data_IF_715822448692
#
_entry.id   IF_715822448692
#
_cell.length_a   1.000
_cell.length_b   1.000
_cell.length_c   1.000
_cell.angle_alpha   90.00
_cell.angle_beta   90.00
_cell.angle_gamma   90.00
#
_symmetry.space_group_name_H-M   'P 1'
#
loop_
_entity.id
_entity.type
_entity.pdbx_description
1 polymer ?
#
# COMPACT_ATOMS: atom_id res chain seq x y z
N UNK A 1 -49.11 30.40 2.27
CA UNK A 1 -48.56 30.95 3.35
C UNK A 1 -47.73 32.15 3.89
N UNK A 2 -48.52 32.58 5.05
CA UNK A 2 -47.62 33.90 5.30
C UNK A 2 -46.65 33.18 6.01
N UNK A 3 -45.09 34.02 6.27
CA UNK A 3 -43.77 33.43 6.90
C UNK A 3 -44.20 34.72 7.83
N UNK A 4 -43.87 33.94 9.12
CA UNK A 4 -43.83 34.77 10.37
C UNK A 4 -42.49 35.90 10.33
N UNK A 5 -42.80 37.60 10.45
CA UNK A 5 -41.65 38.42 11.00
C UNK A 5 -41.12 37.98 12.00
N UNK A 6 -39.66 37.01 11.97
CA UNK A 6 -38.38 36.99 12.97
C UNK A 6 -38.28 35.57 12.29
N UNK A 7 -38.32 34.81 11.18
CA UNK A 7 -37.66 33.77 10.58
C UNK A 7 -35.94 33.86 9.80
N UNK A 8 -35.47 34.19 10.90
CA UNK A 8 -34.15 34.49 10.34
C UNK A 8 -33.38 32.91 9.94
N UNK A 9 -33.56 31.82 10.15
CA UNK A 9 -32.74 30.83 9.53
C UNK A 9 -32.66 30.27 8.12
N UNK A 10 -32.52 31.50 7.28
CA UNK A 10 -32.18 31.77 6.54
C UNK A 10 -30.71 33.01 6.12
N UNK A 11 -31.26 33.81 6.99
CA UNK A 11 -29.28 34.24 7.38
C UNK A 11 -28.63 33.07 8.05
N UNK A 12 -28.82 32.79 9.17
CA UNK A 12 -27.83 31.82 9.90
C UNK A 12 -27.44 30.44 9.04
N UNK A 13 -27.72 29.98 7.83
CA UNK A 13 -27.31 29.10 7.39
C UNK A 13 -26.17 29.92 6.09
N UNK A 14 -26.54 30.99 5.87
CA UNK A 14 -25.60 32.06 4.87
C UNK A 14 -24.33 32.61 5.40
N UNK A 15 -24.32 32.18 7.37
CA UNK A 15 -22.91 32.68 7.63
C UNK A 15 -22.32 31.47 8.17
N UNK A 16 -22.26 30.35 7.78
CA UNK A 16 -21.21 29.19 7.77
C UNK A 16 -19.78 29.98 7.80
N UNK A 17 -19.01 29.71 8.53
CA UNK A 17 -17.40 29.62 8.85
C UNK A 17 -16.94 29.67 7.17
N UNK A 18 -16.23 31.01 6.87
CA UNK A 18 -15.04 31.15 5.72
C UNK A 18 -14.48 30.15 5.65
N UNK A 19 -14.63 28.92 4.67
CA UNK A 19 -13.82 28.10 4.77
C UNK A 19 -12.69 28.49 4.20
N UNK A 20 -11.58 28.99 4.49
CA UNK A 20 -10.36 29.06 3.72
C UNK A 20 -10.17 28.55 2.36
N UNK A 21 -10.93 28.78 1.16
CA UNK A 21 -10.94 27.72 0.12
C UNK A 21 -9.54 28.40 -0.43
N UNK A 22 -8.53 28.96 -0.20
CA UNK A 22 -7.33 29.43 -0.73
C UNK A 22 -6.54 28.07 -0.88
N UNK A 23 -6.17 27.11 0.42
CA UNK A 23 -5.57 25.86 0.21
C UNK A 23 -6.58 24.84 -0.84
N UNK A 24 -7.62 24.89 -0.92
CA UNK A 24 -8.35 24.34 -1.79
C UNK A 24 -7.95 24.87 -3.21
N UNK A 25 -8.19 26.00 -3.79
CA UNK A 25 -7.69 27.16 -4.58
C UNK A 25 -5.99 25.74 -5.35
N UNK A 26 -5.55 25.99 -4.39
CA UNK A 26 -3.90 25.50 -4.18
C UNK A 26 -3.63 24.09 -5.26
N UNK A 27 -4.67 23.22 -4.54
CA UNK A 27 -4.70 21.84 -4.72
C UNK A 27 -5.56 22.12 -6.33
N UNK A 28 -6.07 22.82 -6.44
CA UNK A 28 -6.94 22.58 -7.66
C UNK A 28 -5.66 22.96 -8.88
N UNK A 29 -4.77 23.97 -8.73
CA UNK A 29 -4.32 24.58 -9.42
C UNK A 29 -3.36 23.21 -9.93
N UNK A 30 -2.40 22.33 -8.99
CA UNK A 30 -1.95 20.94 -8.99
C UNK A 30 -2.68 20.27 -9.71
N UNK A 31 -3.64 19.82 -9.67
CA UNK A 31 -4.34 18.78 -10.49
C UNK A 31 -4.20 18.78 -11.79
N UNK A 32 -4.44 20.39 -12.75
CA UNK A 32 -4.47 20.39 -14.16
C UNK A 32 -2.91 20.84 -14.39
N UNK A 33 -2.11 21.48 -13.36
CA UNK A 33 -0.77 21.42 -13.86
C UNK A 33 0.04 19.81 -14.29
N UNK A 34 -0.42 18.94 -13.50
CA UNK A 34 -0.42 17.41 -13.93
C UNK A 34 -1.79 16.60 -14.92
N UNK A 35 -2.27 17.41 -15.60
CA UNK A 35 -2.85 16.93 -16.69
C UNK A 35 -3.95 15.64 -16.39
N UNK A 36 -4.35 15.69 -14.80
CA UNK A 36 -5.71 14.72 -14.63
C UNK A 36 -6.98 15.39 -14.45
N UNK A 37 -7.99 14.64 -14.96
CA UNK A 37 -9.30 14.96 -14.87
C UNK A 37 -9.63 15.73 -13.97
N UNK A 38 -10.26 16.84 -13.80
CA UNK A 38 -11.13 17.45 -12.68
C UNK A 38 -11.81 15.91 -11.55
N UNK A 39 -12.02 15.84 -10.89
CA UNK A 39 -12.71 15.14 -9.74
C UNK A 39 -14.26 15.19 -9.64
N UNK A 40 -15.19 15.31 -10.27
CA UNK A 40 -16.93 15.85 -10.18
C UNK A 40 -17.13 15.28 -8.90
N UNK A 41 -17.66 16.01 -7.97
CA UNK A 41 -18.25 15.83 -7.02
C UNK A 41 -19.50 14.82 -7.46
N UNK A 42 -19.74 13.35 -6.69
CA UNK A 42 -20.93 12.52 -6.88
C UNK A 42 -21.58 12.95 -5.91
N UNK A 43 -22.86 13.56 -6.19
CA UNK A 43 -23.86 13.67 -5.26
C UNK A 43 -24.96 12.56 -4.59
N UNK A 44 -24.26 11.50 -5.50
CA UNK A 44 -24.89 9.76 -4.96
C UNK A 44 -24.24 9.65 -4.22
N UNK A 45 -24.18 9.07 -2.93
CA UNK A 45 -24.13 8.29 -1.54
C UNK A 45 -24.37 7.24 -2.57
N UNK A 46 -23.71 6.16 -2.55
CA UNK A 46 -23.97 4.58 -2.60
C UNK A 46 -24.63 4.25 -1.30
N UNK A 47 -25.67 3.29 -1.72
CA UNK A 47 -26.25 3.42 -0.26
C UNK A 47 -26.00 1.25 -0.48
N UNK A 48 -25.72 0.59 0.98
CA UNK A 48 -26.02 -0.51 0.84
C UNK A 48 -27.25 -1.05 0.66
N UNK A 49 -26.91 -2.36 0.00
CA UNK A 49 -28.14 -2.45 -0.55
C UNK A 49 -28.91 -3.62 0.96
N UNK A 50 -27.67 -4.34 1.85
CA UNK A 50 -28.20 -4.64 3.16
C UNK A 50 -28.19 -3.82 4.43
N UNK A 51 -29.95 -3.32 4.87
CA UNK A 51 -29.33 -2.50 5.96
C UNK A 51 -28.99 -2.96 6.58
N UNK A 52 -28.21 -1.94 7.91
CA UNK A 52 -27.20 -2.12 8.71
C UNK A 52 -27.50 -3.39 9.89
N UNK A 53 -29.22 -3.41 10.02
CA UNK A 53 -29.48 -3.83 10.92
C UNK A 53 -30.45 -5.11 10.62
N UNK A 54 -29.80 -5.23 9.40
CA UNK A 54 -30.10 -6.75 8.56
C UNK A 54 -29.73 -8.14 9.56
N UNK A 55 -30.50 -9.38 9.63
CA UNK A 55 -29.71 -9.95 10.20
C UNK A 55 -29.15 -11.33 8.89
N UNK A 56 -29.04 -10.71 7.48
CA UNK A 56 -28.61 -11.63 6.52
C UNK A 56 -27.42 -11.06 6.39
N UNK A 57 -26.32 -11.69 6.21
CA UNK A 57 -24.69 -11.08 6.35
C UNK A 57 -24.48 -12.15 5.12
N UNK A 58 -23.40 -12.34 4.41
CA UNK A 58 -23.06 -13.64 3.41
C UNK A 58 -22.59 -14.12 4.35
N UNK A 59 -22.81 -15.56 4.62
CA UNK A 59 -21.90 -16.49 5.23
C UNK A 59 -20.55 -16.45 4.88
N UNK A 60 -19.45 -16.13 5.20
CA UNK A 60 -18.43 -16.66 4.73
C UNK A 60 -17.08 -17.20 6.06
N UNK A 61 -17.33 -18.54 5.60
CA UNK A 61 -16.22 -19.25 6.32
C UNK A 61 -14.57 -18.65 6.39
N UNK A 62 -14.27 -17.76 6.91
CA UNK A 62 -12.78 -17.58 6.86
C UNK A 62 -11.37 -17.63 7.78
N UNK A 63 -11.80 -18.86 8.92
CA UNK A 63 -10.92 -19.54 9.07
C UNK A 63 -11.22 -20.38 9.58
N UNK A 64 -11.35 -21.80 8.27
CA UNK A 64 -11.46 -23.22 9.04
C UNK A 64 -10.78 -23.68 9.47
N UNK A 65 -11.23 -24.86 10.08
CA UNK A 65 -10.60 -25.54 10.99
C UNK A 65 -9.97 -26.59 10.96
N UNK A 66 -9.05 -26.49 10.07
CA UNK A 66 -8.06 -27.38 9.38
C UNK A 66 -7.98 -28.71 10.59
N UNK A 67 -7.91 -29.55 10.47
CA UNK A 67 -6.73 -30.64 11.23
C UNK A 67 -5.63 -30.43 11.43
N UNK A 68 -4.93 -30.03 12.24
CA UNK A 68 -3.10 -29.86 12.50
C UNK A 68 -2.56 -30.72 12.15
N UNK A 69 -1.61 -30.91 11.84
CA UNK A 69 -0.32 -31.64 11.41
C UNK A 69 -0.41 -32.39 9.99
N UNK A 70 -1.56 -32.11 9.29
CA UNK A 70 -1.54 -32.72 8.13
C UNK A 70 -1.61 -31.92 7.16
N UNK A 71 -1.02 -32.27 6.00
CA UNK A 71 -0.75 -31.42 4.75
C UNK A 71 -2.34 -30.54 4.10
N UNK A 72 -1.93 -29.17 4.23
CA UNK A 72 -3.21 -28.07 3.95
C UNK A 72 -4.40 -28.50 3.05
N UNK A 73 -3.36 -29.25 1.58
CA UNK A 73 -4.41 -29.56 0.54
C UNK A 73 -5.26 -30.74 1.05
N UNK A 74 -4.97 -31.61 1.84
CA UNK A 74 -6.05 -32.99 2.62
C UNK A 74 -6.78 -32.55 3.76
N UNK A 75 -6.18 -31.32 4.31
CA UNK A 75 -7.37 -30.70 5.48
C UNK A 75 -8.55 -29.82 4.66
N UNK A 76 -7.76 -29.44 3.97
CA UNK A 76 -8.97 -28.57 2.73
C UNK A 76 -10.07 -29.60 2.04
N UNK A 77 -9.27 -30.72 1.34
CA UNK A 77 -10.24 -31.57 0.61
C UNK A 77 -11.50 -32.81 2.18
N UNK A 78 -11.01 -32.47 3.28
CA UNK A 78 -11.69 -33.52 4.05
C UNK A 78 -12.57 -31.75 4.65
N UNK A 79 -12.38 -30.97 5.00
CA UNK A 79 -13.22 -29.74 5.37
C UNK A 79 -14.51 -29.63 4.31
N UNK A 80 -14.06 -29.35 3.38
CA UNK A 80 -14.96 -29.05 1.38
C UNK A 80 -16.17 -30.22 1.57
N UNK A 81 -15.79 -31.90 2.06
CA UNK A 81 -16.68 -32.86 1.97
C UNK A 81 -17.48 -32.76 3.34
N UNK A 82 -17.46 -32.20 4.76
CA UNK A 82 -17.87 -32.37 5.20
C UNK A 82 -18.88 -31.26 5.94
N UNK A 83 -18.00 -30.30 5.07
CA UNK A 83 -19.23 -28.74 5.28
C UNK A 83 -20.01 -28.19 3.97
N UNK A 84 -19.60 -28.93 2.98
CA UNK A 84 -20.02 -28.73 1.54
C UNK A 84 -19.86 -29.66 0.75
N UNK A 85 -20.80 -31.06 1.13
CA UNK A 85 -20.70 -32.22 0.66
C UNK A 85 -21.86 -32.45 -0.46
N UNK A 86 -22.68 -31.79 -0.80
CA UNK A 86 -23.53 -31.45 -2.66
C UNK A 86 -23.40 -30.22 -3.04
N UNK A 87 -22.30 -29.38 -2.63
CA UNK A 87 -22.46 -28.18 -3.08
C UNK A 87 -21.09 -28.29 -4.72
N UNK A 88 -21.36 -27.62 -5.61
CA UNK A 88 -20.79 -27.35 -6.89
C UNK A 88 -19.75 -25.92 -6.29
N UNK A 89 -18.25 -26.46 -6.97
CA UNK A 89 -17.24 -25.21 -6.32
C UNK A 89 -17.02 -24.41 -7.53
N UNK A 90 -16.75 -23.44 -6.96
CA UNK A 90 -16.23 -22.47 -7.90
C UNK A 90 -15.15 -21.85 -7.14
N UNK A 91 -13.57 -21.76 -7.87
CA UNK A 91 -12.24 -20.93 -7.57
C UNK A 91 -12.34 -19.69 -8.02
N UNK A 92 -11.75 -18.68 -7.33
CA UNK A 92 -11.72 -17.59 -7.58
C UNK A 92 -10.49 -17.12 -7.63
N UNK A 93 -9.78 -16.42 -8.48
CA UNK A 93 -8.31 -15.78 -7.49
C UNK A 93 -8.11 -14.13 -8.57
N UNK A 94 -7.25 -13.75 -7.89
CA UNK A 94 -6.70 -12.18 -9.16
C UNK A 94 -4.91 -12.10 -8.75
N UNK A 95 -4.63 -11.63 -9.99
CA UNK A 95 -3.25 -11.56 -10.42
C UNK A 95 -2.91 -9.88 -10.63
N UNK A 96 -2.28 -9.31 -10.03
CA UNK A 96 -1.73 -8.00 -10.41
C UNK A 96 0.16 -7.96 -10.15
N UNK A 97 0.53 -7.71 -12.26
CA UNK A 97 2.04 -8.03 -12.26
C UNK A 97 2.46 -6.90 -11.12
N UNK A 98 3.75 -6.72 -10.67
CA UNK A 98 4.62 -5.84 -9.67
C UNK A 98 4.82 -4.87 -10.30
N UNK A 99 4.77 -4.69 -11.57
CA UNK A 99 5.25 -3.06 -12.34
C UNK A 99 4.24 -2.42 -12.43
N UNK A 100 2.85 -3.01 -11.78
CA UNK A 100 1.64 -2.24 -12.35
C UNK A 100 0.75 -2.25 -13.50
N UNK A 101 1.51 -2.65 -14.48
CA UNK A 101 0.82 -3.20 -16.04
C UNK A 101 -0.08 -3.76 -16.47
N UNK A 102 -0.83 -4.82 -15.27
CA UNK A 102 -1.65 -5.37 -15.45
C UNK A 102 -2.55 -6.11 -14.28
N UNK A 103 -3.60 -6.05 -14.43
CA UNK A 103 -4.56 -6.46 -13.30
C UNK A 103 -5.35 -7.71 -14.37
N UNK A 104 -5.28 -8.96 -13.72
CA UNK A 104 -6.27 -9.75 -13.58
C UNK A 104 -7.17 -10.52 -12.59
N UNK A 105 -8.24 -11.19 -13.04
CA UNK A 105 -8.81 -12.09 -12.16
C UNK A 105 -9.57 -13.34 -12.96
N UNK A 106 -9.86 -14.03 -12.45
CA UNK A 106 -10.97 -15.29 -13.25
C UNK A 106 -11.19 -15.99 -12.27
N UNK A 107 -11.97 -17.68 -12.57
CA UNK A 107 -12.81 -18.23 -12.53
C UNK A 107 -12.56 -19.76 -12.78
N UNK A 108 -12.27 -20.69 -11.94
CA UNK A 108 -12.60 -22.08 -12.46
C UNK A 108 -13.43 -23.08 -11.51
N UNK A 109 -14.11 -23.62 -12.40
CA UNK A 109 -15.08 -24.44 -11.85
C UNK A 109 -14.41 -26.03 -12.36
N UNK A 110 -14.48 -26.79 -11.11
CA UNK A 110 -13.53 -28.16 -11.36
C UNK A 110 -14.79 -29.03 -12.49
N UNK A 111 -16.20 -28.77 -11.56
CA UNK A 111 -16.85 -29.78 -12.34
C UNK A 111 -17.31 -29.75 -13.76
N UNK A 112 -16.96 -28.91 -14.07
CA UNK A 112 -17.21 -28.47 -16.22
C UNK A 112 -15.80 -28.55 -16.48
N UNK A 113 -14.65 -28.64 -15.51
CA UNK A 113 -13.29 -28.46 -16.18
C UNK A 113 -13.34 -27.18 -17.00
N UNK A 114 -14.06 -25.99 -16.08
CA UNK A 114 -14.36 -24.77 -17.07
C UNK A 114 -13.10 -23.37 -16.10
N UNK A 115 -12.58 -22.73 -16.94
CA UNK A 115 -11.63 -21.60 -16.71
C UNK A 115 -12.14 -20.40 -17.26
N UNK A 116 -12.15 -19.14 -16.56
CA UNK A 116 -12.26 -17.20 -17.49
C UNK A 116 -11.91 -16.88 -16.88
N UNK A 117 -11.13 -16.25 -17.32
CA UNK A 117 -10.55 -15.12 -17.21
C UNK A 117 -10.75 -13.16 -17.76
N UNK A 118 -10.80 -12.47 -17.23
CA UNK A 118 -11.00 -11.21 -17.52
C UNK A 118 -9.63 -10.34 -17.09
N UNK A 119 -9.23 -9.54 -18.09
CA UNK A 119 -7.94 -8.34 -18.27
C UNK A 119 -8.99 -7.30 -17.39
N UNK A 120 -8.13 -6.57 -16.27
CA UNK A 120 -9.37 -5.43 -15.70
C UNK A 120 -8.06 -4.15 -15.72
N UNK A 121 -8.72 -3.03 -15.81
CA UNK A 121 -8.06 -1.77 -16.05
C UNK A 121 -6.52 -2.08 -15.44
N UNK A 122 -5.60 -1.27 -15.61
CA UNK A 122 -3.83 -1.61 -14.65
C UNK A 122 -4.56 -0.64 -13.56
N UNK A 123 -5.44 0.10 -13.27
CA UNK A 123 -5.72 1.04 -11.95
C UNK A 123 -6.22 0.22 -11.48
N UNK A 124 -6.35 -0.93 -11.16
CA UNK A 124 -7.35 -1.91 -10.36
C UNK A 124 -6.18 -2.17 -9.52
N UNK A 125 -6.78 -2.33 -7.91
CA UNK A 125 -5.62 -2.68 -6.79
C UNK A 125 -6.10 -4.40 -6.93
N UNK A 126 -4.98 -5.27 -6.38
CA UNK A 126 -5.16 -7.03 -6.87
C UNK A 126 -6.59 -6.98 -5.80
N UNK A 127 -6.67 -6.37 -5.03
CA UNK A 127 -8.32 -6.92 -3.57
C UNK A 127 -9.56 -6.67 -4.97
N UNK A 128 -9.37 -5.30 -5.81
CA UNK A 128 -10.57 -5.25 -6.77
C UNK A 128 -10.66 -6.51 -7.54
N UNK A 129 -9.76 -7.03 -7.98
CA UNK A 129 -9.47 -8.18 -8.97
C UNK A 129 -9.85 -9.28 -8.49
N UNK A 130 -9.88 -9.53 -7.11
CA UNK A 130 -10.05 -10.81 -6.47
C UNK A 130 -11.65 -10.78 -6.20
N UNK A 131 -12.07 -9.32 -5.53
CA UNK A 131 -13.77 -9.35 -5.31
C UNK A 131 -14.65 -9.13 -6.88
N UNK A 132 -13.72 -9.04 -7.74
CA UNK A 132 -14.71 -9.05 -9.08
C UNK A 132 -14.47 -10.61 -9.62
N UNK A 133 -13.56 -11.39 -9.83
CA UNK A 133 -13.82 -12.58 -9.87
C UNK A 133 -15.08 -13.15 -9.00
N UNK A 134 -15.03 -12.83 -8.01
CA UNK A 134 -16.48 -13.39 -7.18
C UNK A 134 -17.58 -13.00 -7.43
N UNK A 135 -17.46 -11.57 -8.01
CA UNK A 135 -18.43 -11.02 -8.58
C UNK A 135 -19.07 -11.77 -9.68
N UNK A 136 -18.33 -11.96 -10.75
CA UNK A 136 -18.30 -12.98 -12.19
C UNK A 136 -18.99 -14.04 -11.68
N UNK A 137 -18.50 -15.00 -10.43
CA UNK A 137 -18.76 -16.38 -10.07
C UNK A 137 -20.28 -16.16 -9.69
N UNK A 138 -21.13 -14.92 -9.28
CA UNK A 138 -22.30 -14.71 -8.84
C UNK A 138 -23.33 -14.84 -10.14
N UNK A 139 -22.38 -13.97 -10.92
CA UNK A 139 -23.00 -13.53 -12.20
C UNK A 139 -23.53 -15.23 -13.04
N UNK A 140 -21.92 -15.99 -12.74
CA UNK A 140 -21.98 -17.23 -13.13
C UNK A 140 -23.05 -18.69 -12.79
N UNK A 141 -23.43 -17.91 -11.53
CA UNK A 141 -24.71 -18.96 -10.54
C UNK A 141 -25.75 -18.42 -11.20
N UNK A 142 -26.19 -17.22 -10.83
CA UNK A 142 -27.13 -16.78 -11.67
C UNK A 142 -27.69 -17.23 -12.81
N UNK A 143 -27.10 -17.17 -13.57
CA UNK A 143 -27.39 -17.96 -15.17
C UNK A 143 -27.69 -19.36 -15.60
N UNK A 144 -27.59 -20.20 -14.44
CA UNK A 144 -27.62 -21.46 -14.09
C UNK A 144 -28.76 -22.48 -13.24
N UNK A 145 -28.94 -23.38 -13.39
CA UNK A 145 -30.14 -23.81 -12.63
C UNK A 145 -30.23 -23.94 -11.46
N UNK A 146 -30.93 -24.56 -10.19
CA UNK A 146 -31.05 -24.27 -9.08
C UNK A 146 -30.06 -25.49 -8.56
N UNK A 147 -29.10 -24.63 -8.23
CA UNK A 147 -28.05 -25.65 -6.94
C UNK A 147 -27.46 -25.12 -5.64
N UNK A 148 -26.35 -25.59 -4.79
CA UNK A 148 -26.07 -25.19 -3.66
C UNK A 148 -24.52 -24.87 -4.73
N UNK A 149 -24.16 -24.21 -4.01
CA UNK A 149 -22.99 -23.30 -4.43
C UNK A 149 -21.56 -22.63 -3.60
N UNK A 150 -20.51 -23.01 -3.91
CA UNK A 150 -19.54 -22.64 -2.88
C UNK A 150 -18.83 -21.91 -3.33
N UNK A 151 -17.96 -20.97 -3.48
CA UNK A 151 -17.23 -19.83 -3.66
C UNK A 151 -16.17 -19.61 -2.79
N UNK A 152 -15.14 -20.68 -3.25
CA UNK A 152 -13.73 -20.84 -2.68
C UNK A 152 -12.67 -19.55 -3.06
N UNK A 153 -12.30 -18.35 -2.17
CA UNK A 153 -11.63 -17.26 -2.64
C UNK A 153 -10.51 -17.41 -1.76
N UNK A 154 -8.48 -17.16 -2.38
CA UNK A 154 -7.58 -16.71 -1.31
C UNK A 154 -7.53 -15.51 -0.69
N UNK A 155 -8.36 -14.42 -0.90
CA UNK A 155 -9.01 -13.29 -0.25
C UNK A 155 -9.61 -13.29 0.81
N UNK A 156 -8.87 -13.28 2.03
CA UNK A 156 -9.30 -13.42 3.40
C UNK A 156 -9.91 -12.13 3.56
N UNK A 157 -9.34 -10.73 3.15
CA UNK A 157 -9.88 -9.62 3.50
C UNK A 157 -10.35 -9.24 2.32
N UNK A 158 -10.87 -9.47 1.32
CA UNK A 158 -12.30 -9.24 0.11
C UNK A 158 -13.62 -10.25 1.22
N UNK A 159 -13.43 -11.26 1.69
CA UNK A 159 -14.40 -12.10 2.02
C UNK A 159 -15.12 -11.71 3.44
N UNK A 160 -13.74 -10.88 4.08
CA UNK A 160 -14.17 -9.97 5.32
C UNK A 160 -14.82 -8.43 4.89
N UNK A 161 -14.64 -7.89 3.78
CA UNK A 161 -15.32 -7.11 3.14
C UNK A 161 -16.62 -6.94 2.81
N UNK A 162 -16.91 -8.31 2.46
CA UNK A 162 -18.06 -8.56 1.70
C UNK A 162 -19.17 -8.90 3.44
N UNK A 163 -18.53 -9.30 4.03
CA UNK A 163 -19.62 -9.49 5.75
C UNK A 163 -19.19 -8.76 6.35
N UNK A 164 -18.57 -7.47 6.56
CA UNK A 164 -18.67 -5.83 7.53
C UNK A 164 -19.20 -4.84 6.67
N UNK A 165 -19.97 -4.17 7.38
CA UNK A 165 -20.29 -2.90 6.68
C UNK A 165 -19.13 -1.87 6.58
N UNK A 166 -17.99 -2.08 5.56
CA UNK A 166 -17.00 -1.31 4.91
C UNK A 166 -17.24 -0.24 4.13
N UNK A 167 -16.21 0.57 4.33
CA UNK A 167 -16.00 2.31 3.25
C UNK A 167 -14.93 1.82 1.87
N UNK A 168 -14.20 0.93 2.16
CA UNK A 168 -13.64 0.22 0.86
C UNK A 168 -14.40 -0.74 -0.25
N UNK A 169 -14.04 0.10 -1.28
CA UNK A 169 -14.59 -1.18 -2.76
C UNK A 169 -16.00 -1.00 -2.59
N UNK A 170 -16.86 0.33 -1.88
CA UNK A 170 -18.20 0.43 -1.79
C UNK A 170 -18.96 -0.25 -3.02
N UNK A 171 -18.67 0.01 -3.97
CA UNK A 171 -19.19 -0.09 -5.16
C UNK A 171 -19.12 -1.78 -5.63
N UNK A 172 -18.35 -2.49 -5.72
CA UNK A 172 -17.76 -4.12 -6.11
C UNK A 172 -18.82 -4.73 -5.07
N UNK A 173 -18.40 -4.12 -3.64
CA UNK A 173 -18.93 -4.65 -2.51
C UNK A 173 -20.34 -4.76 -1.98
N UNK A 174 -20.64 -3.08 -2.78
CA UNK A 174 -22.40 -3.34 -2.31
C UNK A 174 -23.17 -3.94 -3.82
N UNK A 175 -22.75 -4.41 -4.91
CA UNK A 175 -22.94 -5.20 -6.41
C UNK A 175 -22.99 -6.81 -5.64
N UNK A 176 -21.59 -6.92 -5.28
CA UNK A 176 -22.00 -8.53 -4.49
C UNK A 176 -22.47 -8.83 -3.57
N UNK A 177 -22.91 -7.94 -2.93
CA UNK A 177 -24.25 -8.34 -1.79
C UNK A 177 -25.39 -8.50 -1.98
N UNK A 178 -25.79 -7.15 -3.42
CA UNK A 178 -27.08 -6.99 -3.60
C UNK A 178 -27.58 -8.93 -4.17
N UNK A 179 -26.16 -9.22 -5.14
CA UNK A 179 -26.28 -10.69 -6.04
C UNK A 179 -26.80 -11.86 -5.09
N UNK A 180 -25.57 -11.45 -3.79
CA UNK A 180 -25.94 -12.74 -3.13
C UNK A 180 -27.39 -12.26 -1.93
N UNK A 181 -27.93 -12.12 -1.93
CA UNK A 181 -29.31 -11.35 -1.69
C UNK A 181 -30.01 -12.18 -2.26
N UNK A 182 -30.15 -11.71 -3.87
CA UNK A 182 -31.14 -11.96 -4.42
C UNK A 182 -31.01 -13.77 -4.83
N UNK A 183 -29.63 -14.46 -4.89
CA UNK A 183 -29.45 -15.84 -4.99
C UNK A 183 -29.75 -16.32 -3.90
N UNK A 184 -29.78 -16.03 -3.17
CA UNK A 184 -30.72 -16.47 -1.49
C UNK A 184 -31.96 -16.41 -1.28
N UNK A 185 -32.36 -15.72 -2.04
CA UNK A 185 -34.05 -15.35 -2.43
C UNK A 185 -34.48 -16.25 -3.47
N UNK A 186 -33.22 -16.84 -4.01
CA UNK A 186 -34.41 -17.50 -4.88
C UNK A 186 -34.42 -19.15 -4.32
N UNK A 187 -35.82 -20.06 -4.95
CA UNK A 187 -35.87 -21.24 -4.38
C UNK A 187 -34.91 -22.53 -4.70
N UNK A 188 -34.02 -23.35 -3.90
CA UNK A 188 -33.01 -24.13 -4.04
C UNK A 188 -32.03 -24.03 -4.48
N UNK A 189 -31.61 -22.56 -4.75
CA UNK A 189 -30.70 -21.80 -4.40
C UNK A 189 -29.89 -21.41 -3.15
N UNK A 190 -28.55 -21.82 -3.00
CA UNK A 190 -27.82 -21.55 -1.79
C UNK A 190 -26.57 -21.19 -2.06
N UNK A 191 -25.80 -19.78 -1.75
CA UNK A 191 -24.58 -19.53 -2.07
C UNK A 191 -23.79 -19.54 -0.97
N UNK A 192 -22.87 -20.29 -0.54
CA UNK A 192 -21.75 -19.78 0.51
C UNK A 192 -20.57 -19.51 0.56
N UNK A 193 -19.62 -18.66 1.11
CA UNK A 193 -18.20 -18.27 0.26
C UNK A 193 -17.06 -18.57 1.43
N UNK A 194 -16.28 -19.41 1.12
CA UNK A 194 -15.11 -20.48 2.02
C UNK A 194 -13.66 -19.49 1.56
N UNK A 195 -13.28 -19.17 2.21
CA UNK A 195 -11.70 -18.60 2.72
C UNK A 195 -10.90 -20.15 2.18
N UNK A 196 -10.03 -19.61 1.12
CA UNK A 196 -8.91 -20.96 1.04
C UNK A 196 -7.49 -20.35 1.12
N UNK A 197 -6.35 -20.93 1.42
CA UNK A 197 -5.19 -20.18 1.70
C UNK A 197 -4.56 -20.71 0.30
N UNK A 198 -3.94 -19.58 -0.01
CA UNK A 198 -2.90 -19.49 -1.31
C UNK A 198 -1.86 -20.06 -0.94
N UNK A 199 -0.99 -20.59 -2.16
CA UNK A 199 -0.03 -21.41 -2.83
C UNK A 199 -0.21 -22.85 -1.60
N UNK A 200 -0.98 -23.24 -1.11
CA UNK A 200 -1.10 -24.42 -0.09
C UNK A 200 -1.29 -25.64 -0.77
N UNK A 201 -0.87 -25.91 -1.94
CA UNK A 201 -1.04 -27.22 -2.93
C UNK A 201 -2.68 -27.24 -3.11
N UNK A 202 -3.63 -26.59 -3.34
CA UNK A 202 -5.22 -26.83 -3.20
C UNK A 202 -5.05 -26.67 -4.72
N UNK A 203 -5.47 -28.35 -5.52
CA UNK A 203 -5.76 -28.13 -6.77
C UNK A 203 -6.32 -26.78 -7.48
N UNK A 204 -7.67 -27.06 -7.03
CA UNK A 204 -8.28 -25.75 -7.44
C UNK A 204 -8.30 -23.81 -7.25
N UNK A 205 -7.03 -24.08 -6.47
CA UNK A 205 -6.86 -22.74 -6.40
C UNK A 205 -5.65 -22.25 -6.83
N UNK A 206 -4.84 -23.51 -7.43
CA UNK A 206 -3.22 -23.44 -8.15
C UNK A 206 -3.85 -23.19 -9.42
N UNK A 207 -4.94 -24.24 -9.92
CA UNK A 207 -5.48 -23.75 -11.73
C UNK A 207 -6.23 -22.05 -11.60
N UNK A 208 -6.68 -21.76 -10.49
CA UNK A 208 -7.09 -20.67 -10.62
C UNK A 208 -5.96 -20.00 -10.67
N UNK A 209 -5.34 -19.64 -9.83
CA UNK A 209 -3.68 -18.52 -9.76
C UNK A 209 -3.29 -18.46 -11.14
N UNK A 210 -3.10 -20.03 -11.70
CA UNK A 210 -2.33 -19.80 -13.43
C UNK A 210 -3.40 -19.34 -14.25
N UNK A 211 -4.74 -19.35 -14.21
CA UNK A 211 -5.55 -18.80 -15.15
C UNK A 211 -5.24 -17.33 -14.87
N UNK A 212 -5.38 -16.99 -13.63
CA UNK A 212 -5.49 -15.33 -13.37
C UNK A 212 -4.01 -14.79 -13.94
N UNK A 213 -3.13 -14.98 -14.12
CA UNK A 213 -1.75 -15.01 -14.73
C UNK A 213 -1.70 -14.98 -15.84
N UNK A 214 -2.26 -15.99 -17.12
CA UNK A 214 -2.72 -16.51 -18.10
C UNK A 214 -3.50 -14.99 -18.88
N UNK A 215 -4.36 -14.75 -17.50
CA UNK A 215 -5.51 -13.21 -18.03
C UNK A 215 -4.68 -11.77 -18.05
N UNK A 216 -3.48 -12.12 -18.01
CA UNK A 216 -2.92 -10.43 -18.61
C UNK A 216 -2.67 -10.67 -19.99
N UNK A 217 -2.40 -11.64 -20.61
CA UNK A 217 -2.26 -11.50 -21.95
C UNK A 217 -3.44 -11.54 -22.95
N UNK A 218 -4.94 -11.31 -22.41
CA UNK A 218 -6.06 -11.20 -23.00
C UNK A 218 -5.57 -9.19 -23.20
N UNK A 219 -6.34 -9.79 -25.02
CA UNK A 219 -6.39 -8.03 -25.59
C UNK A 219 -6.45 -6.77 -25.26
N UNK A 220 -7.69 -7.10 -24.50
CA UNK A 220 -8.76 -6.35 -24.30
C UNK A 220 -9.18 -6.32 -22.59
N UNK A 221 -9.19 -5.09 -21.93
CA UNK A 221 -9.42 -5.05 -20.65
C UNK A 221 -11.20 -4.82 -20.04
N UNK A 222 -12.17 -5.48 -19.76
CA UNK A 222 -12.84 -4.67 -19.26
C UNK A 222 -13.54 -3.67 -18.69
N UNK A 223 -14.04 -2.85 -19.21
CA UNK A 223 -14.62 -1.92 -18.76
C UNK A 223 -15.60 -1.89 -16.99
N UNK A 224 -15.20 -1.38 -16.27
CA UNK A 224 -15.60 -2.03 -15.13
C UNK A 224 -15.20 -0.89 -13.63
N UNK A 225 -16.11 -0.45 -13.16
CA UNK A 225 -16.16 1.20 -12.44
C UNK A 225 -15.16 0.90 -11.26
N UNK A 226 -14.15 2.20 -11.23
CA UNK A 226 -13.02 2.12 -10.53
C UNK A 226 -13.04 2.78 -9.39
N UNK A 227 -12.87 1.84 -8.25
CA UNK A 227 -12.84 2.73 -6.53
C UNK A 227 -12.33 4.09 -6.34
N UNK A 228 -12.77 4.69 -5.70
CA UNK A 228 -11.91 5.86 -5.00
C UNK A 228 -10.53 5.61 -4.97
N UNK A 229 -10.21 4.65 -4.04
CA UNK A 229 -8.93 4.23 -2.95
C UNK A 229 -8.22 3.56 -4.18
N UNK A 230 -8.47 2.99 -5.39
CA UNK A 230 -7.73 2.62 -6.67
C UNK A 230 -7.39 4.21 -7.30
N UNK A 231 -8.18 5.03 -7.84
CA UNK A 231 -7.96 5.85 -8.49
C UNK A 231 -6.84 7.03 -7.32
N UNK A 232 -7.18 6.80 -5.82
CA UNK A 232 -6.35 7.67 -5.19
C UNK A 232 -4.77 7.28 -5.22
N UNK A 233 -4.56 5.47 -5.27
CA UNK A 233 -3.63 5.25 -5.61
C UNK A 233 -2.93 5.17 -6.63
N UNK A 234 -3.16 5.36 -7.64
CA UNK A 234 -2.55 6.04 -9.13
C UNK A 234 -2.10 7.25 -9.31
N UNK A 235 -2.94 8.05 -8.41
CA UNK A 235 -2.91 9.56 -8.69
C UNK A 235 -1.27 9.29 -7.68
N UNK A 236 -1.57 8.80 -6.45
CA UNK A 236 -0.30 9.35 -5.51
C UNK A 236 1.23 8.37 -6.42
N UNK A 237 1.10 7.53 -6.89
CA UNK A 237 2.00 6.71 -7.85
C UNK A 237 2.36 7.96 -9.00
N UNK A 238 1.42 8.42 -9.74
CA UNK A 238 1.96 9.18 -10.88
C UNK A 238 2.18 10.31 -10.15
N UNK A 239 1.79 11.25 -9.23
CA UNK A 239 2.42 12.59 -8.55
C UNK A 239 4.10 12.17 -8.15
N UNK A 240 3.88 11.07 -7.70
CA UNK A 240 5.38 10.59 -7.21
C UNK A 240 6.79 10.44 -8.21
N UNK A 241 5.90 9.57 -8.89
CA UNK A 241 6.95 9.43 -10.44
C UNK A 241 6.95 10.15 -10.93
N UNK A 242 6.60 11.89 -10.99
CA UNK A 242 6.70 12.84 -11.65
C UNK A 242 7.68 14.16 -10.79
N UNK A 243 7.38 14.18 -9.47
CA UNK A 243 8.02 14.49 -8.32
C UNK A 243 9.69 14.04 -8.40
N UNK A 244 10.23 12.61 -8.70
CA UNK A 244 10.98 11.85 -8.83
C UNK A 244 11.89 12.62 -10.32
N UNK A 245 11.07 12.36 -11.52
CA UNK A 245 11.87 13.35 -12.58
C UNK A 245 12.20 14.02 -12.58
N UNK A 246 11.08 14.90 -12.31
CA UNK A 246 11.68 16.62 -11.77
C UNK A 246 12.98 16.84 -10.75
N UNK A 247 12.98 16.15 -9.92
CA UNK A 247 14.04 16.86 -9.06
C UNK A 247 15.21 15.49 -9.21
N UNK A 248 15.64 14.61 -10.42
CA UNK A 248 16.61 14.22 -11.13
C UNK A 248 17.18 15.32 -12.16
N UNK A 249 16.06 16.01 -12.98
CA UNK A 249 16.57 16.93 -13.67
C UNK A 249 16.95 17.51 -13.40
N UNK A 250 16.44 18.96 -11.96
CA UNK A 250 17.00 19.67 -11.46
C UNK A 250 18.26 19.90 -10.60
N UNK A 251 18.48 18.18 -10.30
CA UNK A 251 19.36 17.91 -9.85
C UNK A 251 20.80 17.87 -10.92
N UNK A 252 20.35 17.11 -11.94
CA UNK A 252 21.59 16.99 -12.94
C UNK A 252 21.44 18.70 -13.58
N UNK A 253 20.63 19.61 -13.82
CA UNK A 253 21.17 20.74 -14.27
C UNK A 253 21.70 21.92 -13.47
N UNK A 254 21.44 21.58 -12.03
CA UNK A 254 22.10 22.81 -11.11
C UNK A 254 23.09 21.83 -9.87
N UNK A 255 23.19 20.99 -10.07
CA UNK A 255 24.01 19.81 -9.04
C UNK A 255 23.84 20.21 -7.64
N UNK A 256 22.26 20.63 -7.30
CA UNK A 256 21.47 21.10 -5.70
C UNK A 256 21.02 19.44 -5.66
N UNK A 257 21.96 19.33 -4.50
CA UNK A 257 21.24 17.86 -4.07
C UNK A 257 21.75 16.33 -4.33
N UNK A 258 22.49 16.60 -4.92
CA UNK A 258 23.62 15.56 -5.47
C UNK A 258 24.28 14.55 -4.00
N UNK A 259 24.40 15.24 -2.84
CA UNK A 259 24.88 14.51 -1.60
C UNK A 259 23.11 13.90 -1.60
N UNK A 260 22.05 14.32 -1.50
CA UNK A 260 21.25 13.23 -1.29
C UNK A 260 21.07 12.36 -2.32
N UNK A 261 21.05 12.77 -3.20
CA UNK A 261 21.02 10.86 -4.03
C UNK A 261 21.89 9.86 -4.16
N UNK A 262 23.39 10.53 -3.32
CA UNK A 262 23.89 9.08 -2.81
C UNK A 262 23.27 7.89 -1.46
N UNK A 263 22.64 8.94 -1.30
CA UNK A 263 21.71 8.33 -0.06
C UNK A 263 20.70 7.84 -0.68
N UNK A 264 20.01 8.25 -1.22
CA UNK A 264 18.72 8.01 -1.50
C UNK A 264 18.25 8.35 -2.97
N UNK A 265 18.04 7.06 -4.11
CA UNK A 265 17.71 7.31 -5.18
C UNK A 265 16.35 7.63 -5.42
N UNK A 266 15.33 6.83 -4.35
CA UNK A 266 13.52 7.61 -4.12
C UNK A 266 13.19 8.40 -3.64
N UNK A 267 12.62 9.19 -3.90
CA UNK A 267 11.76 10.11 -3.23
C UNK A 267 10.75 9.34 -2.03
N UNK A 268 10.17 8.52 -2.22
CA UNK A 268 9.40 7.28 -1.81
C UNK A 268 9.23 7.68 -0.17
N UNK A 269 8.29 7.78 0.44
CA UNK A 269 8.35 7.90 2.04
C UNK A 269 9.15 6.68 2.71
N UNK A 270 9.85 7.14 3.48
CA UNK A 270 10.79 6.54 4.62
C UNK A 270 10.61 6.25 5.52
N UNK A 271 9.94 5.05 5.98
CA UNK A 271 9.20 5.01 7.56
C UNK A 271 10.32 5.09 8.63
N UNK A 272 11.12 4.40 7.85
CA UNK A 272 12.49 4.11 9.47
C UNK A 272 13.10 5.18 9.69
N UNK A 273 12.96 6.65 8.95
CA UNK A 273 13.63 7.73 9.19
C UNK A 273 12.75 8.43 10.30
N UNK A 274 12.58 7.54 11.11
CA UNK A 274 12.56 8.12 12.66
C UNK A 274 13.34 8.71 13.51
N UNK A 275 13.38 9.92 14.29
CA UNK A 275 14.86 9.87 14.99
C UNK A 275 13.72 10.00 16.51
N UNK A 276 14.28 9.81 17.86
CA UNK A 276 14.15 9.88 18.73
C UNK A 276 13.59 10.98 19.39
N UNK A 277 14.30 12.14 19.12
CA UNK A 277 14.21 13.27 19.55
C UNK A 277 14.06 14.26 18.16
N UNK A 278 13.25 15.37 18.16
CA UNK A 278 13.40 16.71 17.10
C UNK A 278 14.96 16.85 17.01
N UNK A 279 16.01 16.69 17.81
CA UNK A 279 16.81 17.34 17.72
C UNK A 279 17.93 15.93 16.79
N UNK A 280 17.57 14.89 17.01
CA UNK A 280 18.25 14.55 15.96
C UNK A 280 17.27 14.15 15.08
N UNK A 281 16.36 14.33 14.45
CA UNK A 281 15.82 14.51 13.48
C UNK A 281 16.05 15.96 12.65
N UNK A 282 16.48 16.92 13.10
CA UNK A 282 17.30 17.61 12.56
C UNK A 282 18.25 17.26 11.99
N UNK A 283 19.57 16.97 13.00
CA UNK A 283 20.87 16.36 12.51
C UNK A 283 20.90 15.55 11.57
N UNK A 284 19.78 14.26 11.91
CA UNK A 284 19.79 13.44 10.34
C UNK A 284 19.40 14.37 8.99
N UNK A 285 18.57 15.09 9.13
CA UNK A 285 18.41 15.96 7.88
C UNK A 285 19.59 16.84 7.54
N UNK A 286 20.26 17.49 8.38
CA UNK A 286 21.71 18.25 8.20
C UNK A 286 22.31 16.79 7.13
N UNK A 287 23.20 15.94 7.92
CA UNK A 287 23.51 14.59 7.17
C UNK A 287 23.16 14.38 5.94
N UNK A 288 21.95 14.31 5.66
CA UNK A 288 21.34 13.46 4.46
C UNK A 288 21.37 14.86 3.43
N UNK A 289 21.29 15.93 3.82
CA UNK A 289 21.36 17.18 2.63
C UNK A 289 22.61 17.55 2.59
N UNK A 290 23.55 17.12 3.06
CA UNK A 290 24.99 17.56 3.32
C UNK A 290 25.19 18.64 3.91
N UNK A 291 24.16 19.42 4.72
CA UNK A 291 24.58 20.80 5.26
C UNK A 291 25.14 20.45 7.01
N UNK A 292 25.78 20.06 6.97
CA UNK A 292 26.18 19.66 8.59
C UNK A 292 27.03 20.29 9.09
N UNK A 293 27.18 20.47 10.23
CA UNK A 293 28.70 21.63 10.98
C UNK A 293 29.58 21.10 10.97
N UNK A 294 30.39 20.54 9.75
CA UNK A 294 31.49 20.22 10.10
C UNK A 294 32.77 20.91 9.11
N UNK A 295 33.95 20.57 9.59
CA UNK A 295 34.77 21.73 9.21
C UNK A 295 35.13 22.08 7.72
N UNK A 296 34.62 20.92 6.61
CA UNK A 296 34.43 20.93 5.18
C UNK A 296 32.94 21.97 4.54
N UNK A 297 32.23 21.86 5.45
CA UNK A 297 30.86 22.48 5.33
C UNK A 297 31.45 24.15 5.84
N UNK A 298 31.58 24.24 6.91
CA UNK A 298 32.25 25.56 7.68
C UNK A 298 32.94 26.52 7.06
N UNK A 299 34.04 25.57 6.15
CA UNK A 299 34.84 26.63 5.58
C UNK A 299 34.44 26.84 4.45
N UNK A 300 33.36 25.87 3.78
CA UNK A 300 33.16 26.41 2.25
C UNK A 300 32.52 27.37 2.31
N UNK A 301 31.55 28.14 3.96
CA UNK A 301 30.41 29.29 4.03
C UNK A 301 31.51 29.90 4.63
N UNK A 302 32.63 29.63 5.21
CA UNK A 302 33.34 31.21 5.57
C UNK A 302 33.03 31.39 7.00
N UNK A 303 32.65 29.96 7.55
CA UNK A 303 32.03 30.05 8.85
C UNK A 303 33.38 29.16 9.40
N UNK A 304 34.39 28.80 9.09
CA UNK A 304 35.71 27.86 9.68
C UNK A 304 36.97 28.42 8.98
N UNK A 305 37.57 28.47 9.62
CA UNK A 305 39.37 29.36 9.14
C UNK A 305 39.69 28.25 8.24
N UNK A 306 39.55 26.59 8.44
CA UNK A 306 39.69 25.98 7.88
C UNK A 306 39.14 24.58 7.72
N UNK A 307 38.93 23.65 6.68
CA UNK A 307 38.50 22.37 6.42
C UNK A 307 38.77 21.23 6.93
N UNK A 308 39.56 21.41 7.63
CA UNK A 308 40.86 20.21 8.20
C UNK A 308 40.41 19.69 9.63
N UNK A 309 39.62 18.35 9.99
CA UNK A 309 39.47 17.73 11.11
C UNK A 309 41.11 18.29 12.07
N UNK A 310 40.64 18.63 13.56
CA UNK A 310 41.74 18.91 14.53
C UNK A 310 42.19 18.16 14.81
N UNK A 311 42.06 16.69 14.94
CA UNK A 311 42.89 15.73 15.13
C UNK A 311 43.40 14.85 14.11
N UNK A 312 43.12 14.16 13.34
CA UNK A 312 44.05 13.65 12.56
C UNK A 312 44.25 15.08 10.77
N UNK A 313 43.96 16.03 10.99
CA UNK A 313 44.48 16.63 9.68
C UNK A 313 43.86 16.36 8.26
N UNK A 314 43.07 15.96 8.18
CA UNK A 314 42.34 14.88 7.00
C UNK A 314 40.58 15.86 7.06
N UNK A 315 40.29 16.42 5.65
CA UNK A 315 39.31 17.07 5.61
C UNK A 315 37.85 16.51 6.41
N UNK A 316 37.39 17.64 6.98
CA UNK A 316 36.30 17.34 8.01
C UNK A 316 35.25 17.15 7.41
N UNK A 317 34.96 15.68 6.41
CA UNK A 317 33.69 15.56 5.40
C UNK A 317 32.77 14.53 6.54
N UNK A 318 31.31 14.50 5.96
CA UNK A 318 30.57 13.36 7.03
C UNK A 318 30.83 12.06 6.74
N UNK A 319 31.68 11.73 5.10
CA UNK A 319 32.11 10.50 5.76
C UNK A 319 33.42 10.17 6.48
N UNK A 320 33.90 11.70 6.59
CA UNK A 320 35.51 11.68 7.49
C UNK A 320 34.87 11.39 8.92
N UNK A 321 33.70 11.91 9.66
CA UNK A 321 33.31 11.94 10.89
C UNK A 321 32.56 10.76 10.80
N UNK A 322 31.44 10.11 9.63
CA UNK A 322 30.95 9.03 9.97
C UNK A 322 31.69 7.69 10.36
N UNK A 323 32.87 7.25 8.89
CA UNK A 323 33.28 5.95 8.97
C UNK A 323 34.93 6.40 9.11
N UNK A 324 35.44 7.64 9.44
CA UNK A 324 36.94 7.63 9.49
C UNK A 324 37.63 8.22 10.59
N UNK A 325 37.21 9.27 11.28
CA UNK A 325 37.91 9.97 12.27
C UNK A 325 38.56 9.55 12.86
N UNK A 326 39.76 9.12 13.90
CA UNK A 326 40.59 8.62 15.24
C UNK A 326 39.74 9.33 16.12
N UNK A 327 39.28 9.97 16.41
CA UNK A 327 38.39 10.44 17.49
C UNK A 327 37.32 9.97 18.03
N UNK A 328 36.78 9.85 16.85
CA UNK A 328 35.26 8.92 17.47
C UNK A 328 35.40 7.32 17.22
N UNK A 329 36.68 6.82 17.31
CA UNK A 329 36.50 5.49 17.36
C UNK A 329 36.13 4.26 18.21
N UNK A 330 36.07 4.58 18.90
CA UNK A 330 35.03 4.39 20.41
C UNK A 330 34.10 3.90 20.07
N UNK A 331 33.19 5.40 19.50
CA UNK A 331 31.86 5.22 19.26
C UNK A 331 32.07 4.30 17.96
N UNK A 332 32.20 4.67 17.66
CA UNK A 332 32.01 3.82 16.07
C UNK A 332 32.03 2.10 15.81
N UNK A 333 33.22 1.76 16.98
CA UNK A 333 33.21 0.79 17.08
C UNK A 333 32.13 -0.29 17.68
N UNK A 334 31.16 0.71 18.64
CA UNK A 334 30.00 0.41 19.20
C UNK A 334 28.98 0.31 18.20
N UNK A 335 28.85 1.10 16.87
CA UNK A 335 28.26 1.65 15.77
C UNK A 335 28.41 0.10 15.06
N UNK A 336 29.49 -0.30 14.81
CA UNK A 336 29.35 -1.21 14.06
C UNK A 336 29.03 -2.55 14.85
N UNK A 337 29.62 -2.72 15.79
CA UNK A 337 29.30 -3.70 16.71
C UNK A 337 27.30 -3.93 16.68
N UNK A 338 26.75 -2.69 16.53
CA UNK A 338 25.07 -2.91 16.59
C UNK A 338 24.45 -3.12 15.56
N UNK A 339 24.87 -3.26 14.16
CA UNK A 339 25.03 -3.16 13.19
C UNK A 339 25.72 -4.41 12.58
N UNK A 340 26.59 -4.93 12.93
CA UNK A 340 27.23 -6.14 12.58
C UNK A 340 25.97 -7.50 12.36
N UNK A 341 25.34 -7.65 13.30
CA UNK A 341 23.99 -8.69 13.14
C UNK A 341 23.16 -8.72 11.53
N UNK A 342 23.20 -7.09 10.72
CA UNK A 342 22.82 -7.20 10.00
C UNK A 342 23.33 -7.89 8.59
N UNK A 343 24.56 -8.12 8.75
CA UNK A 343 25.66 -8.07 7.80
C UNK A 343 26.08 -7.37 6.80
N UNK A 344 26.41 -6.12 7.13
CA UNK A 344 27.05 -4.80 6.72
C UNK A 344 28.18 -4.87 6.48
N UNK A 345 28.98 -4.87 5.68
CA UNK A 345 30.43 -5.21 5.18
C UNK A 345 30.49 -4.73 3.52
N UNK A 346 31.45 -3.64 3.43
CA UNK A 346 32.04 -2.71 4.12
C UNK A 346 30.77 -1.71 4.63
N UNK A 347 30.63 -0.84 5.78
CA UNK A 347 29.20 -0.18 6.06
C UNK A 347 29.75 1.59 5.49
N UNK A 348 28.37 1.71 4.80
CA UNK A 348 28.72 3.06 4.42
C UNK A 348 27.92 3.72 4.69
N UNK A 349 28.06 5.08 3.80
CA UNK A 349 27.03 6.43 4.85
C UNK A 349 25.74 6.44 4.03
N UNK A 350 25.29 5.96 3.44
CA UNK A 350 24.27 5.89 2.98
C UNK A 350 23.72 4.45 3.57
N UNK A 351 24.27 3.74 3.95
CA UNK A 351 23.84 2.64 4.87
C UNK A 351 23.18 2.97 6.09
N UNK A 352 23.96 3.97 6.99
CA UNK A 352 23.96 4.53 8.43
C UNK A 352 22.93 5.59 8.43
N UNK A 353 22.69 6.44 7.24
CA UNK A 353 21.81 7.40 6.85
C UNK A 353 20.44 7.12 6.29
N UNK A 354 20.51 5.37 6.47
CA UNK A 354 18.57 5.03 5.95
C UNK A 354 18.56 4.41 4.32
N UNK A 355 19.28 4.73 3.93
CA UNK A 355 19.26 4.40 2.52
C UNK A 355 19.94 3.04 1.79
N UNK A 356 20.57 2.22 2.42
CA UNK A 356 21.05 1.09 2.31
C UNK A 356 19.73 0.26 1.84
N UNK A 357 19.53 -1.04 1.50
CA UNK A 357 18.94 -1.81 0.85
C UNK A 357 18.48 -3.22 1.82
N UNK A 358 18.17 -2.53 3.10
CA UNK A 358 17.60 -3.44 4.09
C UNK A 358 16.22 -3.63 4.70
N UNK A 359 15.89 -4.76 5.17
CA UNK A 359 14.39 -5.20 5.90
C UNK A 359 14.34 -4.11 6.50
N UNK A 360 12.82 -3.60 6.46
CA UNK A 360 12.56 -2.27 7.33
C UNK A 360 12.73 -2.21 8.82
N UNK A 361 12.89 -3.69 9.57
CA UNK A 361 13.40 -3.28 10.95
C UNK A 361 14.87 -3.50 11.21
N UNK A 362 15.46 -4.23 10.38
CA UNK A 362 17.05 -3.50 10.36
C UNK A 362 17.28 -1.76 10.20
N UNK A 363 16.64 -1.49 8.53
CA UNK A 363 17.08 0.03 8.44
C UNK A 363 16.60 0.97 10.00
N UNK A 364 15.85 0.38 10.79
CA UNK A 364 15.26 1.40 11.80
C UNK A 364 16.23 0.90 12.58
N UNK A 365 16.74 -0.04 13.08
CA UNK A 365 18.03 -0.74 13.96
C UNK A 365 19.21 0.33 13.66
N UNK A 366 19.99 0.35 12.37
CA UNK A 366 20.84 0.89 11.70
C UNK A 366 20.47 2.80 11.86
N UNK A 367 20.13 3.33 11.64
CA UNK A 367 19.45 4.59 11.87
C UNK A 367 19.59 4.90 13.19
N UNK A 368 18.98 4.32 14.08
CA UNK A 368 19.03 4.04 15.69
C UNK A 368 20.24 4.04 16.42
N UNK A 369 20.92 3.26 15.61
CA UNK A 369 22.52 2.87 16.21
C UNK A 369 23.39 4.16 15.31
N UNK A 370 23.41 4.95 14.43
CA UNK A 370 23.50 5.89 13.72
C UNK A 370 22.93 6.94 14.97
N UNK A 371 22.15 7.24 15.33
CA UNK A 371 21.87 8.43 16.45
C UNK A 371 22.23 8.32 17.74
N UNK A 372 22.78 6.92 18.11
CA UNK A 372 23.77 6.50 19.35
C UNK A 372 24.94 7.00 18.57
N UNK A 373 25.66 6.84 17.81
CA UNK A 373 26.70 7.26 17.63
C UNK A 373 27.27 8.66 17.32
N UNK A 374 26.14 9.66 17.19
CA UNK A 374 26.47 11.08 16.94
C UNK A 374 25.94 11.46 18.68
N UNK A 375 25.13 11.32 19.07
CA UNK A 375 25.24 10.83 20.83
C UNK A 375 26.45 11.11 21.30
N UNK A 376 26.69 9.69 21.76
CA UNK A 376 28.49 9.45 22.00
C UNK A 376 28.96 10.22 21.56
N UNK A 377 29.58 10.83 20.82
CA UNK A 377 30.35 11.79 19.91
C UNK A 377 30.30 13.05 20.62
N UNK A 378 29.31 13.37 21.57
CA UNK A 378 28.99 15.13 21.89
C UNK A 378 28.55 15.58 20.87
N UNK A 379 28.59 15.22 19.68
CA UNK A 379 28.15 16.24 18.36
C UNK A 379 26.85 16.48 17.98
N UNK A 380 25.68 15.60 18.72
CA UNK A 380 24.19 15.91 18.50
C UNK A 380 23.87 17.60 18.71
N UNK A 381 25.00 18.98 19.69
CA UNK A 381 24.10 20.10 19.68
C UNK A 381 25.02 21.21 18.35
N UNK A 382 26.18 20.24 18.33
CA UNK A 382 26.65 21.23 17.39
C UNK A 382 26.50 20.71 15.91
N UNK A 383 25.94 19.90 15.60
CA UNK A 383 26.22 19.23 14.24
C UNK A 383 24.86 19.82 13.19
#
# INVERSE_FOLDING_TARGET
MHRPRGDITAEILSHGPEVDTSALAAGAGLLQQFGEPRCRRSHLAQVDPIPPWSPIQPKACIDPQLPGGIDLAYGFKTHMKENYPHHRKIFCDGSRLGDNSSTACEIFMPDEARAVAWRLRPMHGILFAKLYAILQALVMISERAPAQWVICSNSKSGLQLIGSPSTSCTSIVFEIRARLLALQSTPGVTVDLQWVKGHAGIHGNEVADKVAQLGHSLDFSVLSHIEQSDLQSCLRRGLRKRWQDLWMMEVNANRKGVHLTTIRSNLSPVPWVVAPTRRAAVVLARLRLGHVGLGAYLFRFGMSPSPMCGNCNVEDTIEHYLLICGLHREARRLLENAVATYGIDPLTVRDLLGGGDFPQSAQFAIVKATVAYIKSTGRLNSL
#
